data_IF_711116092555
#
_entry.id   IF_711116092555
#
_cell.length_a   1.000
_cell.length_b   1.000
_cell.length_c   1.000
_cell.angle_alpha   90.00
_cell.angle_beta   90.00
_cell.angle_gamma   90.00
#
_symmetry.space_group_name_H-M   'P 1'
#
loop_
_entity.id
_entity.type
_entity.pdbx_description
1 polymer ?
#
# COMPACT_ATOMS: atom_id res chain seq x y z
N UNK A 1 13.94 -6.98 -11.30
CA UNK A 1 12.80 -6.07 -12.18
C UNK A 1 12.30 -4.72 -11.56
N UNK A 2 12.64 -3.33 -11.63
CA UNK A 2 12.34 -2.25 -11.39
C UNK A 2 11.13 -1.63 -11.73
N UNK A 3 10.85 -1.06 -10.79
CA UNK A 3 9.07 -0.93 -10.59
C UNK A 3 9.21 0.49 -11.88
N UNK A 4 7.77 0.59 -12.93
CA UNK A 4 7.87 1.44 -13.72
C UNK A 4 6.77 2.46 -13.15
N UNK A 5 7.39 3.02 -12.69
CA UNK A 5 6.24 4.18 -11.92
C UNK A 5 5.25 5.14 -13.14
N UNK A 6 5.96 5.34 -14.03
CA UNK A 6 5.30 5.87 -15.54
C UNK A 6 4.02 4.86 -15.92
N UNK A 7 4.54 3.78 -15.40
CA UNK A 7 3.29 2.79 -16.20
C UNK A 7 1.85 3.42 -15.78
N UNK A 8 0.80 3.25 -16.66
CA UNK A 8 -0.83 3.85 -16.07
C UNK A 8 -1.38 2.78 -15.61
N UNK A 9 -0.72 1.92 -15.69
CA UNK A 9 -1.43 0.70 -14.78
C UNK A 9 -1.31 0.77 -13.34
N UNK A 10 0.05 0.69 -13.46
CA UNK A 10 0.75 1.37 -11.38
C UNK A 10 0.13 2.35 -11.01
N UNK A 11 -0.25 3.40 -11.71
CA UNK A 11 -0.32 4.75 -11.72
C UNK A 11 -2.13 4.51 -10.73
N UNK A 12 -2.66 4.07 -12.07
CA UNK A 12 -4.15 3.58 -11.54
C UNK A 12 -4.41 2.75 -10.50
N UNK A 13 -3.25 1.77 -10.20
CA UNK A 13 -3.65 1.01 -8.91
C UNK A 13 -3.01 2.14 -7.65
N UNK A 14 -2.54 2.64 -7.45
CA UNK A 14 -2.02 3.52 -6.63
C UNK A 14 -2.91 4.03 -6.26
N UNK A 15 -3.71 4.99 -7.36
CA UNK A 15 -4.89 6.02 -7.14
C UNK A 15 -6.23 5.47 -6.57
N UNK A 16 -6.48 4.09 -7.18
CA UNK A 16 -7.67 3.75 -6.46
C UNK A 16 -7.37 3.25 -5.38
N UNK A 17 -6.32 2.86 -4.70
CA UNK A 17 -6.04 2.52 -3.49
C UNK A 17 -5.79 3.56 -2.48
N UNK A 18 -5.21 4.71 -2.68
CA UNK A 18 -5.24 5.78 -1.87
C UNK A 18 -7.36 6.11 -2.05
N UNK A 19 -7.97 6.24 -2.69
CA UNK A 19 -9.19 6.86 -2.59
C UNK A 19 -10.14 5.81 -1.83
N UNK A 20 -9.95 4.31 -1.81
CA UNK A 20 -10.45 3.87 -1.18
C UNK A 20 -9.68 3.74 0.14
N UNK A 21 -9.19 4.04 0.59
CA UNK A 21 -8.11 4.58 2.01
C UNK A 21 -8.74 6.05 2.64
N UNK A 22 -8.98 6.60 1.40
CA UNK A 22 -9.56 8.16 1.65
C UNK A 22 -8.73 9.26 2.23
N UNK A 23 -7.09 8.92 1.25
CA UNK A 23 -6.06 9.52 1.49
C UNK A 23 -5.79 9.79 2.94
N UNK A 24 -5.95 8.20 3.95
CA UNK A 24 -5.26 8.04 5.14
C UNK A 24 -4.53 7.15 5.21
N UNK A 25 -3.67 7.45 6.18
CA UNK A 25 -2.93 5.98 6.45
C UNK A 25 -3.59 5.03 7.35
N UNK A 26 -3.71 4.02 6.74
CA UNK A 26 -4.16 2.92 7.49
C UNK A 26 -4.05 2.35 9.07
N UNK A 27 -2.20 2.67 9.19
CA UNK A 27 -2.13 2.09 10.66
C UNK A 27 -2.05 3.46 11.78
N UNK A 28 -1.91 4.60 11.52
CA UNK A 28 -1.86 5.78 12.45
C UNK A 28 -3.32 6.78 12.29
N UNK A 29 -3.87 6.89 10.88
CA UNK A 29 -5.17 7.08 10.88
C UNK A 29 -4.81 8.46 10.56
N UNK A 30 -3.57 8.90 10.02
CA UNK A 30 -3.42 10.52 9.58
C UNK A 30 -3.26 10.38 8.04
N UNK A 31 -4.32 11.73 7.86
CA UNK A 31 -4.72 11.96 6.37
C UNK A 31 -3.60 12.86 6.15
N UNK A 32 -3.44 13.04 4.28
CA UNK A 32 -2.48 13.66 3.18
C UNK A 32 -2.81 13.62 2.19
N UNK A 33 -1.82 14.37 1.50
CA UNK A 33 -1.94 14.25 -0.24
C UNK A 33 -1.25 13.15 -0.76
N UNK A 34 -1.49 12.60 -1.83
CA UNK A 34 -1.24 11.41 -2.05
C UNK A 34 0.26 11.21 -2.56
N UNK A 35 0.83 12.84 -2.42
CA UNK A 35 2.47 12.92 -2.56
C UNK A 35 3.54 12.96 -0.95
N UNK A 36 2.41 12.66 -0.32
CA UNK A 36 3.10 12.34 1.53
C UNK A 36 3.02 11.05 1.67
N UNK A 37 1.58 10.35 1.15
CA UNK A 37 1.47 8.66 1.26
C UNK A 37 2.25 7.55 0.36
N UNK A 38 2.27 6.55 1.14
CA UNK A 38 2.91 5.43 0.33
C UNK A 38 1.93 4.99 0.05
N UNK A 39 1.77 3.91 -1.35
CA UNK A 39 1.01 2.70 -1.00
C UNK A 39 1.66 1.58 -0.96
N UNK A 40 1.54 0.59 0.30
CA UNK A 40 2.82 -0.47 0.50
C UNK A 40 1.96 -1.60 -0.40
N UNK A 41 3.11 -2.61 -1.13
CA UNK A 41 2.37 -3.80 -1.43
C UNK A 41 2.20 -5.29 -0.03
N UNK A 42 1.05 -5.55 0.58
CA UNK A 42 1.53 -6.72 1.47
C UNK A 42 2.54 -7.36 0.85
N UNK A 43 1.74 -8.29 0.05
CA UNK A 43 3.28 -9.36 -0.57
C UNK A 43 4.02 -8.89 -1.92
N UNK A 44 5.19 -8.99 -1.28
CA UNK A 44 5.87 -8.62 -2.07
C UNK A 44 6.14 -8.41 -3.39
N UNK A 45 6.70 -7.24 -4.05
CA UNK A 45 6.37 -7.12 -5.57
C UNK A 45 7.46 -7.92 -6.26
N UNK A 46 8.07 -8.25 -5.57
CA UNK A 46 9.28 -9.38 -6.44
C UNK A 46 8.54 -10.85 -6.18
N UNK A 47 7.94 -11.11 -5.13
CA UNK A 47 7.26 -12.45 -5.23
C UNK A 47 6.05 -13.19 -5.51
N UNK A 48 5.04 -12.07 -5.67
CA UNK A 48 3.71 -12.00 -6.01
C UNK A 48 3.18 -11.17 -7.32
N UNK A 49 4.14 -11.45 -8.54
CA UNK A 49 3.94 -10.68 -9.44
C UNK A 49 2.37 -10.54 -10.03
N UNK A 50 1.46 -11.43 -10.16
CA UNK A 50 0.06 -11.87 -10.50
C UNK A 50 -0.76 -10.71 -9.48
N UNK A 51 -0.05 -10.43 -8.24
CA UNK A 51 -0.53 -8.92 -7.48
C UNK A 51 -0.09 -7.86 -7.52
N UNK A 52 0.61 -7.51 -8.58
CA UNK A 52 1.40 -6.23 -8.19
C UNK A 52 0.34 -4.79 -8.79
N UNK A 53 -1.13 -5.17 -9.20
CA UNK A 53 -2.03 -4.53 -9.50
C UNK A 53 -3.16 -4.86 -8.75
N UNK A 54 -3.24 -5.67 -7.83
CA UNK A 54 -4.99 -5.94 -7.04
C UNK A 54 -4.56 -5.07 -6.32
N UNK A 55 -5.94 -4.48 -6.13
CA UNK A 55 -6.08 -2.96 -5.05
C UNK A 55 -6.67 -3.76 -3.34
N UNK A 56 -6.51 -5.06 -3.76
CA UNK A 56 -6.36 -6.22 -2.54
C UNK A 56 -5.26 -6.08 -1.68
N UNK A 57 -4.15 -6.02 -2.53
CA UNK A 57 -2.60 -6.55 -1.85
C UNK A 57 -2.38 -5.18 -1.91
N UNK A 58 -2.87 -3.63 -2.32
CA UNK A 58 -2.29 -2.64 -1.61
C UNK A 58 -2.79 -2.17 -0.49
N UNK A 59 -1.88 -1.00 0.10
CA UNK A 59 -2.59 -0.62 1.52
C UNK A 59 -1.72 0.80 1.46
N UNK A 60 -2.52 2.36 2.41
CA UNK A 60 -1.67 3.17 1.93
C UNK A 60 -1.47 3.42 3.29
N UNK A 61 -0.24 4.28 3.53
CA UNK A 61 0.76 3.99 4.64
C UNK A 61 1.45 5.46 4.81
N UNK A 62 1.36 6.30 5.95
CA UNK A 62 2.87 7.41 5.50
C UNK A 62 4.19 7.15 5.65
N UNK A 63 4.54 8.27 5.54
CA UNK A 63 5.95 7.76 5.46
C UNK A 63 6.48 7.03 7.04
N UNK A 64 6.16 7.69 7.98
CA UNK A 64 6.75 7.06 9.36
C UNK A 64 5.97 6.05 9.29
N UNK A 65 4.83 5.41 8.93
CA UNK A 65 4.52 4.39 9.45
C UNK A 65 5.36 2.70 8.74
N UNK A 66 5.02 3.49 6.50
CA UNK A 66 6.20 3.10 5.83
C UNK A 66 7.37 2.14 6.66
N UNK A 67 7.99 3.63 6.77
CA UNK A 67 9.51 2.95 7.15
C UNK A 67 9.41 2.23 8.36
N UNK A 68 8.61 2.39 9.58
CA UNK A 68 8.53 1.42 11.01
C UNK A 68 8.26 -0.01 10.10
N UNK A 69 7.56 -0.12 9.04
CA UNK A 69 7.70 -1.61 8.81
C UNK A 69 8.77 -2.33 7.77
N UNK A 70 9.33 -1.41 6.84
CA UNK A 70 10.30 -1.26 6.11
C UNK A 70 11.22 -2.34 6.79
N UNK A 71 11.69 -3.78 6.04
CA UNK A 71 12.37 -4.86 6.77
C UNK A 71 11.24 -5.55 7.41
N UNK A 72 10.70 -5.28 7.97
CA UNK A 72 9.47 -6.30 8.63
C UNK A 72 8.47 -7.05 8.24
N UNK A 73 8.52 -6.74 6.81
CA UNK A 73 6.96 -6.39 5.86
C UNK A 73 6.09 -7.83 6.13
N UNK A 74 7.06 -9.32 6.30
CA UNK A 74 6.51 -10.38 6.75
C UNK A 74 5.91 -10.43 8.26
N UNK A 75 6.37 -9.82 8.69
CA UNK A 75 5.55 -9.80 10.29
C UNK A 75 4.88 -9.13 10.26
N UNK A 76 4.22 -7.89 9.61
CA UNK A 76 3.48 -6.93 9.79
C UNK A 76 2.16 -7.51 8.48
N UNK A 77 2.54 -8.07 7.66
CA UNK A 77 1.40 -8.84 6.76
C UNK A 77 0.38 -9.25 7.55
N UNK A 78 -0.01 -10.25 8.04
CA UNK A 78 -1.35 -10.20 8.67
C UNK A 78 -2.19 -8.60 9.46
N UNK A 79 -1.01 -8.59 9.96
CA UNK A 79 -1.61 -7.12 10.76
C UNK A 79 -2.13 -6.26 9.53
N UNK A 80 -1.23 -6.11 8.70
CA UNK A 80 -1.82 -5.27 7.24
C UNK A 80 -3.51 -5.81 6.69
N UNK A 81 -3.07 -6.91 6.59
CA UNK A 81 -4.64 -7.45 6.07
C UNK A 81 -5.58 -7.32 6.79
N UNK A 82 -5.53 -8.04 8.16
CA UNK A 82 -6.78 -7.28 9.04
C UNK A 82 -7.46 -5.79 8.96
N UNK A 83 -6.23 -4.58 8.78
CA UNK A 83 -6.93 -3.39 8.44
C UNK A 83 -7.93 -3.19 7.41
N UNK A 84 -7.03 -3.92 5.96
CA UNK A 84 -8.37 -4.33 5.25
C UNK A 84 -9.17 -4.66 5.35
N UNK A 85 -9.53 -5.84 5.98
CA UNK A 85 -11.11 -6.40 6.30
C UNK A 85 -11.75 -5.43 6.85
N UNK A 86 -11.37 -4.74 7.94
CA UNK A 86 -12.01 -3.74 8.93
C UNK A 86 -12.49 -2.30 7.93
N UNK A 87 -12.00 -1.83 6.99
CA UNK A 87 -11.75 -0.47 6.44
C UNK A 87 -13.16 -1.07 4.91
N UNK A 88 -13.12 -2.30 4.71
CA UNK A 88 -14.38 -3.00 3.36
C UNK A 88 -15.53 -2.16 4.09
#
# INVERSE_FOLDING_TARGET
MRRNYNDPAYKQFRTEVLKRDKFTCQMCKKRGKGSRLNVHHIMKWSSAASLRYDIDNGITLCKVCHDSITGKENYYMSYLIDLLKRNK
#
